data_IF_189494145600
#
_entry.id   IF_189494145600
#
_cell.length_a   1.000
_cell.length_b   1.000
_cell.length_c   1.000
_cell.angle_alpha   90.00
_cell.angle_beta   90.00
_cell.angle_gamma   90.00
#
_symmetry.space_group_name_H-M   'P 1'
#
loop_
_entity.id
_entity.type
_entity.pdbx_description
1 polymer ?
#
# COMPACT_ATOMS: atom_id res chain seq x y z
N UNK A 1 -5.18 5.00 21.99
CA UNK A 1 -5.15 5.72 21.91
C UNK A 1 -5.95 6.95 22.76
N UNK A 2 -5.66 7.82 23.09
CA UNK A 2 -6.18 8.59 23.86
C UNK A 2 -8.09 9.53 23.59
N UNK A 3 -7.41 9.73 22.08
CA UNK A 3 -8.50 10.40 21.47
C UNK A 3 -10.02 9.62 21.09
N UNK A 4 -9.71 8.28 20.96
CA UNK A 4 -10.93 7.51 20.62
C UNK A 4 -11.13 6.36 21.31
N UNK A 5 -12.04 5.88 21.84
CA UNK A 5 -12.49 5.03 22.72
C UNK A 5 -13.44 3.84 21.69
N UNK A 6 -13.24 2.52 21.70
CA UNK A 6 -13.82 1.57 21.33
C UNK A 6 -14.56 0.75 22.50
N UNK A 7 -15.65 0.11 21.86
CA UNK A 7 -16.51 -1.51 22.46
C UNK A 7 -15.02 -2.78 22.82
N UNK A 8 -13.87 -2.73 22.24
CA UNK A 8 -13.27 -3.82 21.59
C UNK A 8 -11.96 -3.72 22.50
N UNK A 9 -11.46 -4.54 22.58
CA UNK A 9 -10.04 -4.76 23.75
C UNK A 9 -8.87 -4.02 23.15
N UNK A 10 -8.33 -3.60 23.81
CA UNK A 10 -7.14 -2.74 23.66
C UNK A 10 -5.88 -3.49 23.46
N UNK A 11 -4.90 -3.79 22.30
CA UNK A 11 -3.93 -4.44 22.55
C UNK A 11 -2.84 -4.46 23.69
N UNK A 12 -2.72 -3.31 23.88
CA UNK A 12 -1.95 -2.88 25.25
C UNK A 12 -2.31 -3.87 26.53
N UNK A 13 -3.10 -3.26 26.89
CA UNK A 13 -4.41 -3.69 28.13
C UNK A 13 -4.47 -5.46 27.98
N UNK A 14 -4.76 -6.08 26.60
CA UNK A 14 -5.69 -7.32 26.80
C UNK A 14 -4.47 -8.17 26.26
N UNK A 15 -3.21 -7.99 25.73
CA UNK A 15 -2.14 -8.87 24.84
C UNK A 15 -0.59 -8.23 25.26
N UNK A 16 -0.67 -7.30 26.17
CA UNK A 16 0.37 -6.51 26.39
C UNK A 16 1.47 -6.17 24.92
N UNK A 17 0.53 -5.71 23.84
CA UNK A 17 1.07 -4.96 22.68
C UNK A 17 1.14 -3.69 22.87
N UNK A 18 2.66 -2.91 22.39
CA UNK A 18 2.99 -1.38 22.84
C UNK A 18 3.20 -1.03 21.23
N UNK A 19 2.43 -0.92 20.27
CA UNK A 19 3.08 -0.70 18.86
C UNK A 19 3.07 0.84 19.13
N UNK A 20 2.69 1.52 19.56
CA UNK A 20 3.13 2.84 19.57
C UNK A 20 4.63 2.88 19.99
N UNK A 21 4.79 2.77 21.20
CA UNK A 21 6.10 2.38 21.64
C UNK A 21 7.23 2.19 20.59
N UNK A 22 6.78 1.10 20.19
CA UNK A 22 7.74 0.01 18.95
C UNK A 22 8.08 0.87 17.97
N UNK A 23 7.12 1.29 17.05
CA UNK A 23 6.69 2.90 16.29
C UNK A 23 8.26 4.06 16.74
N UNK A 24 7.79 4.73 17.74
CA UNK A 24 8.44 5.40 18.28
C UNK A 24 9.96 5.28 18.35
N UNK A 25 10.38 4.17 18.87
CA UNK A 25 11.54 3.69 19.29
C UNK A 25 12.08 2.94 17.84
N UNK A 26 11.64 2.94 16.65
CA UNK A 26 11.64 2.31 15.38
C UNK A 26 12.28 0.74 15.52
N UNK A 27 11.92 0.08 15.87
CA UNK A 27 11.78 -1.33 16.47
C UNK A 27 10.74 -1.68 15.66
N UNK A 28 9.70 -1.19 14.82
CA UNK A 28 8.49 -2.32 13.74
C UNK A 28 8.92 -0.87 12.79
N UNK A 29 9.30 -1.59 11.04
CA UNK A 29 8.89 -0.52 10.43
C UNK A 29 7.59 -0.47 10.14
N UNK A 30 7.02 -1.27 10.10
CA UNK A 30 5.38 -1.49 9.26
C UNK A 30 4.72 -2.44 10.51
N UNK A 31 3.12 -1.40 10.74
CA UNK A 31 2.11 -2.17 11.64
C UNK A 31 1.11 -2.14 10.76
N UNK A 32 0.18 -3.80 11.11
CA UNK A 32 -0.53 -4.35 10.31
C UNK A 32 -2.22 -4.19 11.64
N UNK A 33 -2.53 -3.31 11.72
CA UNK A 33 -3.61 -3.36 12.83
C UNK A 33 -4.88 -3.90 12.20
N UNK A 34 -5.40 -4.99 13.12
CA UNK A 34 -6.88 -5.60 12.52
C UNK A 34 -7.59 -4.89 12.76
N UNK A 35 -8.20 -3.77 11.64
CA UNK A 35 -9.09 -3.01 11.73
C UNK A 35 -10.73 -3.50 11.01
N UNK A 36 -10.82 -4.44 11.73
CA UNK A 36 -11.87 -5.53 11.06
C UNK A 36 -13.49 -4.76 11.59
N UNK A 37 -13.78 -3.14 10.87
CA UNK A 37 -14.76 -2.60 11.36
C UNK A 37 -15.08 -1.96 10.48
N UNK A 38 -16.50 -0.85 10.66
CA UNK A 38 -17.05 -0.47 9.46
C UNK A 38 -17.37 1.41 10.63
N UNK A 39 -16.91 2.23 9.98
CA UNK A 39 -17.65 3.93 9.68
C UNK A 39 -16.68 4.64 10.83
N UNK A 40 -17.68 4.76 11.81
CA UNK A 40 -17.26 5.63 13.22
C UNK A 40 -16.12 4.30 14.00
N UNK A 41 -15.96 3.39 13.77
CA UNK A 41 -15.15 2.12 14.31
C UNK A 41 -14.00 1.96 13.91
N UNK A 42 -13.82 2.96 11.94
CA UNK A 42 -12.46 2.73 11.65
C UNK A 42 -12.49 3.71 10.74
N UNK A 43 -12.67 4.71 10.85
CA UNK A 43 -12.32 5.75 9.98
C UNK A 43 -11.56 7.04 11.26
N UNK A 44 -12.08 7.15 12.33
CA UNK A 44 -11.28 7.51 13.38
C UNK A 44 -9.92 6.87 14.00
N UNK A 45 -10.34 5.49 13.82
CA UNK A 45 -8.98 4.56 14.35
C UNK A 45 -7.89 4.76 13.42
N UNK A 46 -8.47 4.58 11.83
CA UNK A 46 -6.80 4.56 11.01
C UNK A 46 -6.12 6.18 10.65
N UNK A 47 -6.85 7.38 11.03
CA UNK A 47 -6.38 8.26 11.15
C UNK A 47 -5.14 8.24 12.76
N UNK A 48 -6.22 8.40 13.78
CA UNK A 48 -5.53 7.99 14.72
C UNK A 48 -4.12 6.79 14.87
N UNK A 49 -4.27 5.72 14.04
CA UNK A 49 -3.43 5.36 13.99
C UNK A 49 -1.97 5.64 12.90
N UNK A 50 -2.08 6.53 11.63
CA UNK A 50 -1.83 7.22 10.99
C UNK A 50 -0.82 8.76 12.04
N UNK A 51 -1.71 9.30 12.64
CA UNK A 51 -0.56 10.43 13.78
C UNK A 51 -0.36 9.86 14.63
N UNK A 52 -0.48 8.44 15.15
CA UNK A 52 0.87 8.15 15.59
C UNK A 52 1.92 7.05 15.58
N UNK A 53 2.42 7.12 14.38
CA UNK A 53 3.00 6.07 13.29
C UNK A 53 4.60 6.55 13.70
N UNK A 54 4.78 7.87 14.11
CA UNK A 54 6.20 8.63 13.93
C UNK A 54 7.10 8.37 12.84
N UNK A 55 6.15 8.43 11.64
CA UNK A 55 7.02 8.11 10.42
C UNK A 55 6.73 6.68 9.66
N UNK A 56 6.15 6.19 10.13
CA UNK A 56 6.39 4.41 10.06
C UNK A 56 5.07 4.01 9.24
N UNK A 57 5.34 3.01 8.52
CA UNK A 57 4.03 2.61 7.75
C UNK A 57 3.06 1.80 8.16
N UNK A 58 1.88 2.56 7.99
CA UNK A 58 0.77 1.76 9.10
C UNK A 58 -0.40 0.89 7.53
N UNK A 59 -0.49 -0.10 7.42
CA UNK A 59 -1.61 -0.66 6.52
C UNK A 59 -2.56 -1.50 7.06
N UNK A 60 -3.51 -0.93 7.07
CA UNK A 60 -4.90 -1.33 8.21
C UNK A 60 -5.46 -2.63 7.70
N UNK A 61 -5.50 -3.70 8.15
CA UNK A 61 -6.18 -5.14 8.12
C UNK A 61 -7.65 -4.58 7.85
N UNK A 62 -8.48 -5.31 6.65
CA UNK A 62 -9.76 -5.24 6.00
C UNK A 62 -10.40 -6.17 6.39
N UNK A 63 -11.32 -6.43 6.82
CA UNK A 63 -12.16 -7.72 7.27
C UNK A 63 -13.13 -7.82 6.22
N UNK A 64 -12.44 -8.16 4.95
CA UNK A 64 -13.25 -8.50 4.22
C UNK A 64 -14.25 -9.93 4.00
N UNK A 65 -14.16 -10.85 5.06
CA UNK A 65 -14.42 -11.89 5.51
C UNK A 65 -16.00 -11.68 5.96
N UNK A 66 -16.08 -10.03 6.35
CA UNK A 66 -18.07 -10.15 6.70
C UNK A 66 -18.60 -9.71 5.67
N UNK A 67 -18.19 -9.57 4.03
CA UNK A 67 -18.95 -9.55 3.24
C UNK A 67 -19.66 -11.08 2.89
N UNK A 68 -19.14 -12.22 3.51
CA UNK A 68 -19.70 -13.74 3.82
C UNK A 68 -21.14 -13.12 4.11
N UNK A 69 -22.59 -13.87 4.16
CA UNK A 69 -23.61 -13.56 5.09
C UNK A 69 -23.61 -14.10 6.47
N UNK A 70 -22.86 -15.29 6.58
CA UNK A 70 -22.22 -16.23 7.30
C UNK A 70 -21.23 -15.29 8.67
N UNK A 71 -20.59 -14.44 8.38
CA UNK A 71 -19.78 -13.85 9.27
C UNK A 71 -20.33 -12.55 9.30
N UNK A 72 -21.18 -11.92 8.40
CA UNK A 72 -20.72 -10.22 8.80
C UNK A 72 -22.17 -9.43 8.39
N UNK A 73 -22.14 -10.48 6.91
CA UNK A 73 -23.25 -9.33 5.78
C UNK A 73 -23.04 -8.52 5.66
N UNK A 74 -21.24 -7.81 5.43
CA UNK A 74 -21.61 -6.08 4.74
C UNK A 74 -21.51 -6.31 3.54
N UNK A 75 -21.70 -4.99 2.82
CA UNK A 75 -21.73 -4.99 1.68
C UNK A 75 -20.87 -4.30 0.99
N UNK A 76 -19.94 -5.20 -0.39
CA UNK A 76 -18.65 -4.59 -1.01
C UNK A 76 -18.58 -3.08 -0.55
N UNK A 77 -19.48 -2.26 -0.90
CA UNK A 77 -19.16 -0.59 -1.15
C UNK A 77 -18.73 0.37 0.01
N UNK A 78 -18.80 -0.97 1.49
CA UNK A 78 -18.16 -0.88 2.73
C UNK A 78 -16.80 -0.99 2.47
N UNK A 79 -15.86 -1.89 2.13
CA UNK A 79 -14.42 -2.30 1.58
C UNK A 79 -14.30 -1.29 0.70
N UNK A 80 -15.08 -0.74 -0.34
CA UNK A 80 -14.69 -0.42 -1.45
C UNK A 80 -14.01 1.94 -0.78
N UNK A 81 -15.06 2.19 0.04
CA UNK A 81 -14.64 3.69 0.69
C UNK A 81 -14.26 3.00 1.96
N UNK A 82 -13.70 2.33 2.25
CA UNK A 82 -12.47 1.97 3.17
C UNK A 82 -10.97 2.08 2.15
N UNK A 83 -10.79 1.97 1.47
CA UNK A 83 -10.07 1.55 0.29
C UNK A 83 -9.51 3.01 -0.12
N UNK A 84 -10.32 3.85 -0.62
CA UNK A 84 -10.81 5.50 -0.75
C UNK A 84 -10.37 6.49 0.42
N UNK A 85 -10.34 5.34 1.39
CA UNK A 85 -10.13 6.69 2.67
C UNK A 85 -9.10 6.31 2.68
N UNK A 86 -8.44 5.51 3.25
CA UNK A 86 -7.03 4.94 3.14
C UNK A 86 -6.02 5.65 2.05
N UNK A 87 -6.13 5.40 0.95
CA UNK A 87 -5.48 6.13 0.09
C UNK A 87 -5.63 7.94 -0.39
N UNK A 88 -6.95 8.63 0.32
CA UNK A 88 -6.95 9.77 0.61
C UNK A 88 -6.58 10.52 1.46
N UNK A 89 -5.90 9.68 2.28
CA UNK A 89 -5.22 9.76 3.57
C UNK A 89 -3.72 9.52 3.84
N UNK A 90 -3.53 8.98 3.01
CA UNK A 90 -2.15 8.59 2.06
C UNK A 90 -1.26 7.48 3.50
N UNK A 91 -1.92 6.78 4.03
CA UNK A 91 -1.88 5.30 4.85
C UNK A 91 -0.73 4.59 3.42
N UNK A 92 -0.05 3.47 4.16
CA UNK A 92 0.70 2.91 3.17
C UNK A 92 0.40 1.79 2.44
N UNK A 93 -0.54 1.57 2.68
CA UNK A 93 -1.51 0.62 2.09
C UNK A 93 -2.79 -0.06 2.82
N UNK A 94 -3.13 -1.14 2.51
CA UNK A 94 -4.40 -2.25 2.95
C UNK A 94 -3.69 -3.65 3.33
N UNK A 95 -4.53 -4.30 3.98
CA UNK A 95 -4.36 -5.94 3.86
C UNK A 95 -5.75 -6.53 4.10
N UNK A 96 -5.44 -7.58 3.34
CA UNK A 96 -6.93 -8.10 2.89
C UNK A 96 -7.01 -9.58 4.02
N UNK A 97 -8.26 -9.10 5.40
CA UNK A 97 -8.18 -10.75 6.01
C UNK A 97 -9.75 -10.88 5.50
N UNK A 98 -9.32 -12.24 5.00
CA UNK A 98 -8.89 -13.44 4.53
C UNK A 98 -8.87 -13.57 3.14
N UNK A 99 -7.78 -14.39 2.28
CA UNK A 99 -7.53 -14.80 0.93
C UNK A 99 -8.70 -15.61 0.69
N UNK A 100 -9.31 -16.31 1.64
CA UNK A 100 -10.29 -17.68 1.16
C UNK A 100 -11.70 -16.69 0.11
N UNK A 101 -11.88 -15.14 1.02
CA UNK A 101 -13.27 -14.69 0.00
C UNK A 101 -12.59 -13.63 -0.83
N UNK A 102 -11.39 -13.37 -1.40
CA UNK A 102 -10.94 -13.39 -2.45
C UNK A 102 -10.94 -14.26 -3.52
N UNK A 103 -10.50 -16.03 -3.17
CA UNK A 103 -10.25 -16.77 -3.92
C UNK A 103 -11.94 -16.95 -4.18
N UNK A 104 -12.77 -16.87 -3.52
CA UNK A 104 -13.93 -16.96 -3.55
C UNK A 104 -15.02 -16.10 -4.42
N UNK A 105 -14.50 -15.09 -4.61
CA UNK A 105 -14.96 -13.50 -5.11
C UNK A 105 -16.32 -13.28 -5.04
N UNK A 106 -15.83 -13.18 -2.96
CA UNK A 106 -17.48 -12.93 -2.54
C UNK A 106 -17.74 -11.59 -2.76
N UNK A 107 -19.06 -11.43 -2.91
CA UNK A 107 -19.60 -10.01 -4.07
C UNK A 107 -18.88 -9.49 -4.94
N UNK A 108 -18.09 -10.49 -5.43
CA UNK A 108 -17.36 -9.40 -6.57
C UNK A 108 -15.69 -8.87 -6.10
N UNK A 109 -15.53 -9.15 -4.68
CA UNK A 109 -14.51 -8.50 -4.29
C UNK A 109 -13.16 -8.45 -5.03
N UNK A 110 -12.87 -9.67 -4.95
CA UNK A 110 -11.97 -9.75 -6.23
C UNK A 110 -11.73 -9.23 -7.62
N UNK A 111 -12.35 -9.50 -8.34
CA UNK A 111 -13.11 -8.23 -9.72
C UNK A 111 -13.05 -7.11 -9.44
N UNK A 112 -13.47 -6.37 -8.71
CA UNK A 112 -13.75 -4.92 -7.74
C UNK A 112 -12.13 -4.46 -7.82
N UNK A 113 -11.53 -5.53 -6.84
CA UNK A 113 -9.91 -4.83 -6.50
C UNK A 113 -8.81 -5.12 -7.88
N UNK A 114 -9.37 -6.02 -8.68
CA UNK A 114 -8.18 -6.69 -10.41
C UNK A 114 -8.56 -5.56 -10.87
N UNK A 115 -9.89 -5.13 -11.46
CA UNK A 115 -10.12 -3.94 -12.49
C UNK A 115 -10.02 -2.35 -12.32
N UNK A 116 -10.54 -1.97 -10.81
CA UNK A 116 -10.35 -0.67 -10.10
C UNK A 116 -9.49 -0.70 -9.57
N UNK A 117 -9.14 -1.28 -8.50
CA UNK A 117 -8.07 -0.63 -7.01
C UNK A 117 -6.84 -0.79 -7.51
N UNK A 118 -6.49 -2.42 -8.19
CA UNK A 118 -5.23 -2.66 -8.15
C UNK A 118 -4.75 -2.24 -10.08
N UNK A 119 -6.10 -1.96 -11.00
CA UNK A 119 -5.75 -2.28 -12.33
C UNK A 119 -4.37 -2.12 -12.79
N UNK A 120 -3.67 -1.07 -11.92
CA UNK A 120 -1.92 -0.67 -12.65
C UNK A 120 -1.38 -1.09 -11.72
N UNK A 121 -0.43 -0.93 -11.67
CA UNK A 121 0.97 -1.53 -10.64
C UNK A 121 0.92 -0.13 -9.88
N UNK A 122 1.23 -0.28 -8.63
CA UNK A 122 1.53 0.80 -7.71
C UNK A 122 3.44 0.61 -6.88
N UNK A 123 3.72 1.67 -6.65
CA UNK A 123 5.01 1.77 -6.39
C UNK A 123 5.35 1.32 -4.65
N UNK A 124 6.20 0.98 -4.36
CA UNK A 124 6.32 0.53 -2.62
C UNK A 124 6.64 1.75 -2.03
N UNK A 125 5.88 2.03 -1.12
CA UNK A 125 6.28 3.36 -0.39
C UNK A 125 7.82 3.34 -0.01
N UNK A 126 8.41 4.42 0.27
CA UNK A 126 9.45 4.38 0.47
C UNK A 126 9.75 4.81 2.45
N UNK A 127 10.91 4.21 2.16
CA UNK A 127 11.25 3.77 4.03
C UNK A 127 12.59 4.60 4.24
N UNK A 128 11.97 6.07 4.31
CA UNK A 128 13.65 6.87 4.12
C UNK A 128 14.19 6.78 6.04
N UNK A 129 14.12 6.20 6.52
CA UNK A 129 14.84 5.77 8.20
C UNK A 129 15.38 4.54 8.01
N UNK A 130 14.98 4.03 6.56
CA UNK A 130 16.25 2.77 6.19
C UNK A 130 17.27 3.22 5.55
N UNK A 131 17.15 3.97 4.36
CA UNK A 131 17.93 4.73 3.95
C UNK A 131 17.02 5.99 3.12
N UNK A 132 17.94 7.29 3.14
CA UNK A 132 17.68 8.26 2.72
C UNK A 132 17.86 9.36 1.57
N UNK A 133 19.51 8.12 1.10
CA UNK A 133 19.90 8.58 0.04
C UNK A 133 19.57 7.87 -1.51
N UNK A 134 18.71 8.59 -2.09
CA UNK A 134 18.74 8.15 -3.48
C UNK A 134 19.43 7.82 -4.22
N UNK A 135 19.39 6.16 -5.19
CA UNK A 135 20.44 6.38 -6.20
C UNK A 135 20.50 7.53 -7.05
N UNK A 136 21.61 7.46 -7.95
CA UNK A 136 21.87 8.62 -8.92
C UNK A 136 20.86 8.36 -10.04
N UNK A 137 20.24 9.42 -10.90
CA UNK A 137 19.66 9.04 -12.47
C UNK A 137 20.26 7.89 -13.13
N UNK A 138 19.54 7.46 -13.96
CA UNK A 138 20.56 6.37 -14.58
C UNK A 138 20.69 7.30 -15.79
N UNK A 139 21.32 7.35 -16.79
CA UNK A 139 22.15 8.06 -18.12
C UNK A 139 21.98 7.52 -19.45
N UNK A 140 22.11 7.91 -20.65
CA UNK A 140 22.02 7.31 -21.35
C UNK A 140 20.99 6.49 -21.80
N UNK A 141 19.96 7.12 -21.82
CA UNK A 141 19.05 6.22 -22.27
C UNK A 141 18.77 6.50 -23.83
N UNK A 142 18.66 5.41 -24.13
CA UNK A 142 18.37 5.08 -25.67
C UNK A 142 17.03 4.16 -26.17
N UNK A 143 16.30 4.36 -27.07
CA UNK A 143 15.65 3.30 -27.69
C UNK A 143 15.49 2.81 -28.98
N UNK A 144 15.85 1.54 -28.91
CA UNK A 144 16.06 1.35 -30.56
C UNK A 144 14.64 0.22 -30.99
N UNK A 145 14.74 -0.06 -32.01
CA UNK A 145 13.71 -0.94 -32.52
C UNK A 145 14.46 -1.88 -32.97
N UNK A 146 14.37 -3.44 -32.39
CA UNK A 146 14.66 -4.62 -32.62
C UNK A 146 14.26 -4.73 -34.43
N UNK A 147 15.13 -6.27 -34.85
CA UNK A 147 14.67 -6.79 -36.41
C UNK A 147 13.36 -7.15 -36.04
N UNK A 148 12.85 -7.59 -34.82
CA UNK A 148 12.10 -8.55 -34.87
C UNK A 148 10.53 -7.51 -33.82
N UNK A 149 10.68 -6.42 -34.40
CA UNK A 149 9.96 -5.41 -34.00
C UNK A 149 9.35 -5.26 -32.60
N UNK A 150 10.25 -5.12 -31.76
CA UNK A 150 10.41 -5.16 -30.42
C UNK A 150 11.44 -4.07 -29.81
N UNK A 151 10.41 -3.01 -29.24
CA UNK A 151 11.79 -1.91 -28.87
C UNK A 151 12.00 -2.23 -27.42
N UNK A 152 13.42 -1.95 -27.61
CA UNK A 152 14.53 -2.38 -27.17
C UNK A 152 15.13 -0.85 -25.97
N UNK A 153 15.02 -0.91 -24.64
CA UNK A 153 15.63 0.41 -23.53
C UNK A 153 16.81 -0.11 -23.23
N UNK A 154 17.80 0.79 -23.46
CA UNK A 154 19.07 0.95 -22.68
C UNK A 154 19.35 2.03 -22.32
N UNK A 155 20.37 2.04 -20.74
CA UNK A 155 20.77 3.03 -20.16
C UNK A 155 22.22 2.71 -19.50
N UNK A 156 23.51 3.38 -18.72
CA UNK A 156 23.69 3.30 -17.87
C UNK A 156 23.46 3.48 -16.47
N UNK A 157 24.30 2.34 -15.92
CA UNK A 157 23.34 1.68 -14.58
C UNK A 157 23.18 3.32 -13.38
N UNK A 158 22.04 3.50 -12.82
CA UNK A 158 22.36 4.36 -11.50
C UNK A 158 23.31 3.76 -10.94
N UNK A 159 24.02 4.55 -10.18
CA UNK A 159 25.15 4.30 -8.79
C UNK A 159 24.11 4.08 -7.62
N UNK A 160 24.16 3.53 -6.95
CA UNK A 160 23.55 3.55 -5.54
C UNK A 160 24.81 3.22 -4.44
N UNK A 161 24.49 3.94 -3.02
CA UNK A 161 25.39 3.45 -2.21
C UNK A 161 25.08 2.66 -1.20
N UNK A 162 23.70 1.76 -1.60
CA UNK A 162 23.93 0.44 -0.91
C UNK A 162 24.69 -0.55 -1.38
N UNK A 163 25.54 -1.14 -0.52
CA UNK A 163 26.77 -2.07 -1.17
C UNK A 163 25.97 -3.93 -1.54
N UNK A 164 24.56 -3.96 -1.02
CA UNK A 164 23.82 -5.39 -0.97
C UNK A 164 22.81 -5.09 -2.03
N UNK A 165 21.82 -4.10 -2.73
CA UNK A 165 20.74 -4.24 -3.06
C UNK A 165 20.88 -3.35 -4.35
N UNK A 166 20.87 -3.81 -5.49
CA UNK A 166 20.98 -3.50 -6.99
C UNK A 166 20.07 -1.92 -7.35
N UNK A 167 20.12 -1.24 -7.76
CA UNK A 167 18.89 -0.60 -8.33
C UNK A 167 17.69 -0.97 -8.81
N UNK A 168 16.71 -0.96 -8.51
CA UNK A 168 15.30 -1.14 -9.66
C UNK A 168 14.98 0.07 -9.94
N UNK A 169 14.70 -0.38 -11.91
CA UNK A 169 14.41 0.73 -12.37
C UNK A 169 12.56 0.76 -12.76
N UNK A 170 12.04 1.68 -12.83
CA UNK A 170 10.54 1.98 -13.42
C UNK A 170 10.69 2.54 -14.45
N UNK A 171 9.78 1.72 -15.38
CA UNK A 171 9.68 2.38 -16.94
C UNK A 171 8.32 3.08 -16.74
N UNK A 172 8.22 4.30 -17.28
CA UNK A 172 7.24 4.72 -17.45
C UNK A 172 7.13 5.19 -19.20
N UNK A 173 5.58 5.52 -19.59
CA UNK A 173 5.81 5.31 -21.07
C UNK A 173 4.27 6.00 -21.04
N UNK A 174 3.69 7.23 -22.28
CA UNK A 174 2.85 7.63 -22.78
C UNK A 174 2.99 8.05 -24.16
N UNK A 175 1.67 8.58 -24.37
CA UNK A 175 2.19 8.77 -26.32
C UNK A 175 1.90 10.54 -26.09
N UNK A 176 1.62 11.10 -24.49
CA UNK A 176 2.09 12.54 -24.46
C UNK A 176 3.21 13.14 -24.11
N UNK A 177 4.41 14.00 -24.14
CA UNK A 177 5.62 14.36 -23.57
C UNK A 177 5.14 15.91 -22.80
N UNK A 178 5.83 16.02 -21.76
CA UNK A 178 6.71 14.93 -21.18
C UNK A 178 5.17 14.01 -20.52
N UNK A 179 6.10 12.36 -20.19
CA UNK A 179 5.46 11.57 -19.30
C UNK A 179 4.89 11.83 -17.95
N UNK A 180 3.74 11.78 -17.62
CA UNK A 180 3.78 11.87 -16.27
C UNK A 180 3.87 10.81 -15.65
N UNK A 181 4.71 10.99 -14.72
CA UNK A 181 4.93 9.83 -13.80
C UNK A 181 4.27 9.93 -12.71
N UNK A 182 2.86 10.70 -12.44
CA UNK A 182 2.21 10.41 -10.87
C UNK A 182 1.04 9.47 -11.87
N UNK A 183 1.26 9.35 -12.57
CA UNK A 183 -0.38 8.49 -13.58
C UNK A 183 0.78 6.87 -13.33
N UNK A 184 -0.23 5.93 -12.56
CA UNK A 184 -0.03 4.56 -12.71
C UNK A 184 -0.07 3.68 -13.88
N UNK A 185 -0.99 4.41 -14.27
CA UNK A 185 -1.55 4.04 -15.94
C UNK A 185 0.28 3.60 -16.93
N UNK A 186 0.84 4.59 -16.47
CA UNK A 186 1.73 4.95 -17.26
C UNK A 186 3.28 3.89 -17.07
N UNK A 187 2.98 3.26 -16.08
CA UNK A 187 4.34 2.11 -15.43
C UNK A 187 4.01 1.08 -16.56
N UNK A 188 4.93 0.98 -17.06
CA UNK A 188 4.79 -0.54 -18.31
C UNK A 188 5.52 -1.87 -17.50
N UNK A 189 6.70 -1.15 -16.77
CA UNK A 189 7.89 -2.10 -16.61
C UNK A 189 8.41 -1.22 -14.96
#
# INVERSE_FOLDING_TARGET
TSRYSSRGWNAFHAVYQDPQGWLGEGIQDQIYPMMYFRQNNFYPFALDWQEQSNGRQIIPGLGIYFLHPSEGNWVREDVDRQINFIRAHKLAGEGHYRAKFLMDNTQGVYDELAENFYAYPALQPAMPWLDNVPPTAPEELRITETADGYTLLTWKAAKDNDPVNAPRYVIYASETYPVDTTKPENIIA
#
